data_IF_490933080236
#
_entry.id   IF_490933080236
#
_cell.length_a   1.000
_cell.length_b   1.000
_cell.length_c   1.000
_cell.angle_alpha   90.00
_cell.angle_beta   90.00
_cell.angle_gamma   90.00
#
_symmetry.space_group_name_H-M   'P 1'
#
loop_
_entity.id
_entity.type
_entity.pdbx_description
1 polymer ?
#
# COMPACT_ATOMS: atom_id res chain seq x y z
N UNK A 1 -4.85 -20.43 16.78
CA UNK A 1 -4.49 -21.32 16.31
C UNK A 1 -2.84 -21.73 15.94
N UNK A 2 -1.79 -21.82 17.48
CA UNK A 2 -0.57 -21.86 16.82
C UNK A 2 -0.04 -23.37 15.73
N UNK A 3 -0.06 -23.29 14.58
CA UNK A 3 0.48 -24.75 14.30
C UNK A 3 2.18 -24.76 14.36
N UNK A 4 2.04 -25.53 15.06
CA UNK A 4 3.34 -26.43 14.67
C UNK A 4 4.98 -26.25 14.05
N UNK A 5 5.69 -26.24 15.30
CA UNK A 5 6.60 -26.26 15.14
C UNK A 5 7.24 -27.40 14.75
N UNK A 6 7.91 -27.74 13.61
CA UNK A 6 8.47 -28.96 13.11
C UNK A 6 9.69 -28.76 11.95
N UNK A 7 11.03 -28.69 12.17
CA UNK A 7 12.08 -29.36 11.58
C UNK A 7 12.04 -28.72 10.19
N UNK A 8 13.12 -28.16 9.77
CA UNK A 8 13.67 -27.85 8.21
C UNK A 8 12.99 -27.29 7.09
N UNK A 9 11.81 -26.93 7.26
CA UNK A 9 10.91 -25.85 6.42
C UNK A 9 10.89 -24.96 7.50
N UNK A 10 11.15 -23.78 7.26
CA UNK A 10 10.23 -22.36 7.43
C UNK A 10 9.31 -22.60 6.71
N UNK A 11 8.09 -23.20 6.94
CA UNK A 11 6.49 -22.92 6.45
C UNK A 11 6.22 -21.89 6.87
N UNK A 12 6.02 -20.24 6.52
CA UNK A 12 5.58 -19.47 5.85
C UNK A 12 4.06 -19.65 6.30
N UNK A 13 4.06 -19.44 7.58
CA UNK A 13 2.53 -19.34 8.22
C UNK A 13 1.84 -18.13 8.80
N UNK A 14 0.54 -18.08 8.12
CA UNK A 14 -0.18 -16.81 7.98
C UNK A 14 -0.55 -16.80 10.24
N UNK A 15 -0.27 -15.91 10.32
CA UNK A 15 -1.22 -15.40 11.89
C UNK A 15 -2.32 -15.81 11.80
N UNK A 16 -3.49 -15.20 11.30
CA UNK A 16 -4.32 -15.37 11.03
C UNK A 16 -5.24 -15.26 9.42
N UNK A 17 -5.46 -16.61 8.85
CA UNK A 17 -6.07 -17.01 8.22
C UNK A 17 -5.67 -18.02 6.83
N UNK A 18 -6.78 -18.52 5.87
CA UNK A 18 -6.92 -19.55 5.27
C UNK A 18 -5.71 -19.71 4.95
N UNK A 19 -5.79 -20.81 4.42
CA UNK A 19 -3.92 -21.53 3.44
C UNK A 19 -4.18 -21.23 2.32
N UNK A 20 -5.05 -21.49 1.53
CA UNK A 20 -5.63 -21.22 0.24
C UNK A 20 -6.51 -20.24 -0.47
N UNK A 21 -7.78 -20.40 0.09
CA UNK A 21 -8.81 -19.79 -0.51
C UNK A 21 -9.56 -19.36 0.50
N UNK A 22 -10.19 -17.78 0.49
CA UNK A 22 -11.46 -17.82 1.79
C UNK A 22 -11.16 -17.31 1.68
N UNK A 23 -12.04 -16.57 3.38
CA UNK A 23 -12.55 -14.53 3.38
C UNK A 23 -11.79 -14.66 4.77
N UNK A 24 -11.31 -13.76 5.34
CA UNK A 24 -11.11 -13.20 6.96
C UNK A 24 -12.16 -11.75 6.98
N UNK A 25 -12.85 -12.52 7.80
CA UNK A 25 -13.71 -11.02 8.34
C UNK A 25 -13.77 -10.56 10.11
N UNK A 26 -13.67 -9.47 10.19
CA UNK A 26 -12.82 -8.86 11.66
C UNK A 26 -14.17 -7.65 11.48
N UNK A 27 -15.19 -8.00 12.86
CA UNK A 27 -16.08 -6.99 13.24
C UNK A 27 -15.53 -6.09 14.40
N UNK A 28 -14.28 -6.44 14.89
CA UNK A 28 -14.34 -5.88 16.00
C UNK A 28 -13.63 -6.87 17.12
N UNK A 29 -13.26 -5.92 18.30
CA UNK A 29 -12.36 -6.72 19.74
C UNK A 29 -11.04 -6.37 19.33
N UNK A 30 -9.92 -7.29 20.10
CA UNK A 30 -8.38 -6.82 19.97
C UNK A 30 -8.29 -7.95 19.25
N UNK A 31 -7.49 -7.76 18.20
CA UNK A 31 -6.45 -8.79 17.16
C UNK A 31 -4.94 -8.47 17.24
N UNK A 32 -4.35 -9.53 17.58
CA UNK A 32 -2.73 -9.33 17.21
C UNK A 32 -2.67 -10.66 16.13
N UNK A 33 -2.20 -10.45 15.51
CA UNK A 33 -1.01 -11.08 14.64
C UNK A 33 -0.17 -11.03 14.02
N UNK A 34 0.91 -12.16 14.36
CA UNK A 34 2.15 -12.14 13.84
C UNK A 34 2.43 -13.22 13.13
N UNK A 35 2.67 -13.10 11.44
CA UNK A 35 3.80 -14.03 10.93
C UNK A 35 5.24 -13.67 10.93
N UNK A 36 5.38 -15.40 11.05
CA UNK A 36 6.66 -15.99 11.02
C UNK A 36 6.81 -16.45 10.07
N UNK A 37 8.34 -15.73 9.17
CA UNK A 37 9.04 -15.99 8.52
C UNK A 37 8.04 -15.25 6.82
N UNK A 38 7.72 -16.40 6.01
CA UNK A 38 7.26 -15.54 4.82
C UNK A 38 5.55 -15.20 4.70
N UNK A 39 4.91 -15.39 5.89
CA UNK A 39 3.49 -15.62 6.00
C UNK A 39 2.99 -14.01 5.61
N UNK A 40 1.34 -14.34 5.94
CA UNK A 40 1.16 -13.27 6.04
C UNK A 40 0.42 -12.74 7.65
N UNK A 41 0.39 -11.61 8.24
CA UNK A 41 -0.15 -11.13 10.20
C UNK A 41 -1.50 -11.72 9.82
N UNK A 42 -2.61 -10.89 8.54
CA UNK A 42 -4.07 -11.34 8.63
C UNK A 42 -3.76 -11.48 7.21
N UNK A 43 -4.84 -12.40 6.38
CA UNK A 43 -4.69 -12.85 5.90
C UNK A 43 -4.18 -14.31 4.86
N UNK A 44 -4.02 -14.39 3.40
CA UNK A 44 -3.53 -15.36 3.54
C UNK A 44 -3.09 -15.49 1.61
N UNK A 45 -2.80 -16.51 1.33
CA UNK A 45 -2.84 -17.29 0.06
C UNK A 45 -1.11 -17.77 -0.18
N UNK A 46 -1.86 -19.41 -0.81
CA UNK A 46 -0.57 -20.04 -1.10
C UNK A 46 -0.21 -19.98 -2.70
N UNK A 47 1.08 -19.65 -3.24
CA UNK A 47 1.51 -19.82 -4.34
C UNK A 47 0.92 -20.09 -5.36
N UNK A 48 0.49 -21.55 -5.35
CA UNK A 48 -0.47 -21.74 -6.05
C UNK A 48 -1.56 -21.79 -6.27
N UNK A 49 -2.08 -21.10 -5.13
CA UNK A 49 -3.66 -20.79 -5.49
C UNK A 49 -4.36 -20.07 -6.25
N UNK A 50 -5.27 -20.87 -6.84
CA UNK A 50 -5.97 -20.42 -7.95
C UNK A 50 -7.57 -19.87 -7.41
N UNK A 51 -7.78 -19.85 -5.88
CA UNK A 51 -8.53 -18.76 -5.36
C UNK A 51 -8.79 -17.75 -5.28
N UNK A 52 -9.85 -17.09 -4.75
CA UNK A 52 -9.67 -15.62 -4.35
C UNK A 52 -9.69 -15.73 -2.82
N UNK A 53 -9.20 -14.69 -2.47
CA UNK A 53 -8.88 -14.49 -0.59
C UNK A 53 -9.28 -12.78 -0.63
N UNK A 54 -9.87 -13.02 0.48
CA UNK A 54 -10.57 -11.85 0.71
C UNK A 54 -10.39 -11.11 2.34
N UNK A 55 -9.62 -9.99 2.60
CA UNK A 55 -9.82 -9.24 4.35
C UNK A 55 -10.73 -8.63 4.15
N UNK A 56 -11.61 -8.29 5.41
CA UNK A 56 -12.52 -7.31 5.43
C UNK A 56 -12.66 -7.58 7.11
N UNK A 57 -11.98 -5.61 7.30
CA UNK A 57 -11.97 -4.96 8.51
C UNK A 57 -12.85 -4.19 8.77
N UNK A 58 -13.82 -4.09 9.59
CA UNK A 58 -15.40 -3.61 10.01
C UNK A 58 -15.20 -3.03 11.28
N UNK A 59 -14.34 -3.46 11.85
CA UNK A 59 -13.86 -2.45 13.31
C UNK A 59 -13.16 -3.30 14.29
N UNK A 60 -12.91 -3.01 15.21
CA UNK A 60 -11.78 -3.21 16.18
C UNK A 60 -10.35 -2.72 16.31
N UNK A 61 -9.44 -3.33 17.43
CA UNK A 61 -8.12 -2.71 17.59
C UNK A 61 -6.91 -3.91 16.74
N UNK A 62 -6.77 -3.64 15.31
CA UNK A 62 -5.34 -4.89 14.99
C UNK A 62 -4.27 -4.01 15.13
N UNK A 63 -3.58 -5.16 15.55
CA UNK A 63 -2.08 -4.97 15.34
C UNK A 63 -1.63 -6.10 14.62
N UNK A 64 -1.04 -5.96 13.11
CA UNK A 64 -0.69 -7.55 12.19
C UNK A 64 0.77 -6.67 12.07
N UNK A 65 1.42 -8.09 11.95
CA UNK A 65 3.18 -7.94 11.58
C UNK A 65 2.95 -8.95 10.25
N UNK A 66 4.23 -8.72 9.49
CA UNK A 66 4.43 -9.54 8.56
C UNK A 66 5.96 -9.50 8.78
N UNK A 67 7.04 -10.59 9.21
CA UNK A 67 8.22 -10.20 9.26
C UNK A 67 9.01 -10.65 8.44
N UNK A 68 8.87 -10.94 6.96
CA UNK A 68 9.83 -10.93 5.82
C UNK A 68 8.98 -10.58 4.65
N UNK A 69 8.21 -10.95 3.89
CA UNK A 69 7.24 -11.02 2.88
C UNK A 69 6.22 -10.87 3.20
N UNK A 70 5.38 -11.18 1.91
CA UNK A 70 4.00 -10.38 1.65
C UNK A 70 3.07 -9.48 2.51
N UNK A 71 2.33 -9.28 3.22
CA UNK A 71 1.80 -8.24 4.03
C UNK A 71 1.24 -8.51 5.12
N UNK A 72 1.35 -7.54 6.13
CA UNK A 72 0.92 -7.57 7.57
C UNK A 72 -0.38 -7.78 7.34
N UNK A 73 -1.59 -6.85 6.40
CA UNK A 73 -3.11 -7.15 6.54
C UNK A 73 -3.17 -7.27 4.96
N UNK A 74 -3.54 -8.51 4.32
CA UNK A 74 -3.27 -8.83 3.18
C UNK A 74 -3.57 -9.97 1.94
N UNK A 75 -3.30 -10.23 0.78
CA UNK A 75 -3.43 -11.05 0.01
C UNK A 75 -2.87 -11.16 -1.29
N UNK A 76 -2.72 -12.50 -1.40
CA UNK A 76 -1.66 -12.91 -2.29
C UNK A 76 -2.76 -13.40 -3.65
N UNK A 77 -4.34 -13.67 -3.71
CA UNK A 77 -5.26 -14.64 -4.65
C UNK A 77 -4.75 -14.31 -5.66
N UNK A 78 -5.98 -14.84 -6.48
CA UNK A 78 -6.49 -15.20 -7.80
C UNK A 78 -8.10 -14.80 -7.54
N UNK A 79 -8.13 -13.79 -8.84
CA UNK A 79 -9.79 -13.63 -8.87
C UNK A 79 -10.19 -12.42 -8.54
N UNK A 80 -11.24 -12.18 -7.86
CA UNK A 80 -11.64 -10.99 -6.89
C UNK A 80 -11.17 -11.28 -5.18
N UNK A 81 -9.87 -10.88 -5.37
CA UNK A 81 -8.67 -10.70 -3.77
C UNK A 81 -9.31 -9.25 -3.94
N UNK A 82 -8.77 -9.45 -2.46
CA UNK A 82 -8.65 -7.72 -2.04
C UNK A 82 -8.59 -7.64 -0.60
N UNK A 83 -8.53 -6.45 -0.06
CA UNK A 83 -8.56 -5.86 1.53
C UNK A 83 -9.71 -4.97 1.17
N UNK A 84 -10.25 -5.02 2.38
CA UNK A 84 -11.11 -4.10 2.54
C UNK A 84 -11.66 -3.64 3.95
N UNK A 85 -11.23 -2.48 4.25
CA UNK A 85 -11.00 -2.04 5.45
C UNK A 85 -12.20 -0.76 5.43
N UNK A 86 -13.11 -0.73 6.85
CA UNK A 86 -14.68 -0.20 6.66
C UNK A 86 -14.38 0.80 7.84
N UNK A 87 -13.36 0.61 8.88
CA UNK A 87 -13.37 1.31 10.47
C UNK A 87 -12.18 0.37 10.96
N UNK A 88 -12.38 0.75 12.03
CA UNK A 88 -11.28 0.13 13.31
C UNK A 88 -9.98 0.80 13.42
N UNK A 89 -8.84 0.62 14.41
CA UNK A 89 -7.90 1.42 14.46
C UNK A 89 -6.49 -0.01 14.68
N UNK A 90 -6.02 0.60 13.46
CA UNK A 90 -5.16 -0.62 12.99
C UNK A 90 -3.87 -0.03 12.56
N UNK A 91 -2.85 -1.20 13.37
CA UNK A 91 -1.33 -0.64 12.99
C UNK A 91 -1.19 -1.99 12.24
N UNK A 92 -0.21 -1.83 11.17
CA UNK A 92 0.00 -3.39 10.45
C UNK A 92 1.72 -2.42 9.88
N UNK A 93 2.52 -3.35 10.30
CA UNK A 93 4.10 -3.29 10.00
C UNK A 93 3.96 -4.39 8.97
N UNK A 94 5.10 -3.94 7.77
CA UNK A 94 5.46 -5.03 6.99
C UNK A 94 7.17 -4.84 7.19
N UNK A 95 7.73 -5.98 7.06
CA UNK A 95 8.83 -6.21 7.40
C UNK A 95 9.90 -6.65 6.11
N UNK A 96 11.20 -6.63 5.49
CA UNK A 96 12.00 -6.93 4.98
C UNK A 96 11.90 -6.44 3.17
N UNK A 97 10.54 -7.28 2.62
CA UNK A 97 9.60 -6.87 1.41
C UNK A 97 7.96 -6.98 1.30
N UNK A 98 7.80 -7.01 2.47
CA UNK A 98 6.56 -6.81 3.18
C UNK A 98 5.80 -5.72 2.90
N UNK A 99 4.47 -5.61 2.60
CA UNK A 99 3.41 -4.44 2.95
C UNK A 99 3.29 -4.30 4.08
N UNK A 100 2.96 -3.13 4.77
CA UNK A 100 1.53 -2.94 5.61
C UNK A 100 0.50 -3.44 5.38
N UNK A 101 -0.16 -2.91 4.47
CA UNK A 101 -1.58 -3.76 4.07
C UNK A 101 -1.26 -3.77 2.10
N UNK A 102 -1.18 -5.31 1.95
CA UNK A 102 -0.88 -5.30 0.59
C UNK A 102 -1.98 -6.61 0.04
N UNK A 103 -2.36 -6.04 -1.55
CA UNK A 103 -3.16 -7.21 -2.07
C UNK A 103 -2.32 -7.48 -3.41
N UNK A 104 -2.87 -8.40 -4.05
CA UNK A 104 -2.90 -8.54 -5.53
C UNK A 104 -4.09 -7.80 -6.40
N UNK A 105 -5.03 -7.74 -5.46
CA UNK A 105 -6.37 -7.56 -6.30
C UNK A 105 -6.46 -6.62 -5.58
N UNK A 106 -7.59 -5.81 -5.10
CA UNK A 106 -8.06 -4.46 -4.72
C UNK A 106 -8.11 -4.40 -3.75
N UNK A 107 -7.32 -3.06 -3.23
CA UNK A 107 -7.58 -2.39 -1.69
C UNK A 107 -8.69 -1.62 -1.76
N UNK A 108 -9.40 -1.27 -0.74
CA UNK A 108 -10.38 -0.05 0.02
C UNK A 108 -10.79 0.31 1.02
N UNK A 109 -10.95 1.64 1.61
CA UNK A 109 -10.24 2.00 2.77
C UNK A 109 -11.42 3.13 2.93
N UNK A 110 -12.19 2.96 3.98
CA UNK A 110 -13.78 4.23 3.78
C UNK A 110 -13.26 4.79 5.13
N UNK A 111 -12.47 3.86 5.98
CA UNK A 111 -12.70 4.94 7.37
C UNK A 111 -11.90 4.27 8.37
N UNK A 112 -11.61 4.52 9.99
CA UNK A 112 -10.89 3.80 10.81
C UNK A 112 -9.51 4.56 10.91
N UNK A 113 -8.61 4.29 11.63
CA UNK A 113 -7.52 4.95 12.68
C UNK A 113 -5.96 4.44 11.79
N UNK A 114 -5.79 4.37 10.72
CA UNK A 114 -4.82 3.63 10.23
C UNK A 114 -3.13 4.35 10.29
N UNK A 115 -2.66 3.54 11.17
CA UNK A 115 -1.03 3.84 11.01
C UNK A 115 -0.60 2.71 10.84
N UNK A 116 -0.25 2.75 9.33
CA UNK A 116 0.87 1.81 8.63
C UNK A 116 2.27 2.02 8.03
N UNK A 117 3.07 0.86 8.76
CA UNK A 117 4.77 0.96 7.66
C UNK A 117 5.10 -0.04 6.62
N UNK A 118 5.90 0.34 5.83
CA UNK A 118 6.84 -0.94 5.50
C UNK A 118 7.95 -0.57 5.88
N UNK A 119 9.19 -1.34 6.37
CA UNK A 119 10.23 -0.82 6.91
C UNK A 119 11.49 -1.55 5.85
N UNK A 120 10.54 -1.87 4.67
CA UNK A 120 11.89 -2.45 3.54
C UNK A 120 11.18 -1.64 1.84
N UNK A 121 11.50 -3.01 1.31
CA UNK A 121 11.07 -2.84 -0.32
C UNK A 121 9.69 -2.28 -0.70
N UNK A 122 8.44 -3.29 0.13
CA UNK A 122 7.14 -2.97 0.12
C UNK A 122 6.34 -1.91 0.22
N UNK A 123 5.27 -1.33 -0.31
CA UNK A 123 4.39 -0.29 0.26
C UNK A 123 4.28 -0.09 1.64
N UNK A 124 3.50 1.17 2.26
CA UNK A 124 2.97 1.15 3.04
C UNK A 124 1.43 0.86 2.80
N UNK A 125 0.64 0.69 2.09
CA UNK A 125 -0.61 0.27 1.42
C UNK A 125 -0.05 0.14 0.10
N UNK A 126 -0.39 -0.78 -0.25
CA UNK A 126 -0.10 -1.33 -1.89
C UNK A 126 0.78 -2.78 -2.22
N UNK A 127 1.46 -2.15 -3.27
CA UNK A 127 3.11 -3.68 -4.02
C UNK A 127 3.55 -3.95 -2.77
N UNK A 128 3.98 -5.24 -2.76
CA UNK A 128 4.92 -6.17 -1.89
C UNK A 128 5.84 -7.43 -2.33
N UNK A 129 6.53 -7.80 -2.18
CA UNK A 129 7.85 -8.51 -2.66
C UNK A 129 6.98 -10.25 -1.58
N UNK A 130 6.86 -10.92 -2.55
CA UNK A 130 5.91 -12.51 -2.14
C UNK A 130 7.71 -13.05 -1.11
N UNK A 131 7.08 -14.53 -1.51
CA UNK A 131 7.89 -15.40 -0.63
C UNK A 131 8.90 -15.99 -1.56
N UNK A 132 8.89 -15.67 -2.88
CA UNK A 132 9.99 -16.02 -3.56
C UNK A 132 10.84 -14.97 -4.25
N UNK A 133 10.32 -13.98 -3.34
CA UNK A 133 11.41 -12.61 -4.09
C UNK A 133 10.72 -11.92 -5.36
N UNK A 134 9.22 -12.54 -5.56
CA UNK A 134 8.84 -12.05 -6.74
C UNK A 134 7.87 -11.04 -5.88
N UNK A 135 7.77 -9.44 -6.96
CA UNK A 135 6.60 -8.43 -6.63
C UNK A 135 5.19 -9.08 -7.29
N UNK A 136 4.73 -8.21 -6.17
CA UNK A 136 3.23 -8.51 -6.25
C UNK A 136 2.64 -7.07 -6.92
N UNK A 137 2.25 -6.54 -7.43
CA UNK A 137 1.59 -5.49 -8.08
C UNK A 137 0.30 -5.35 -7.72
N UNK A 138 -0.15 -4.49 -6.91
CA UNK A 138 -1.65 -4.32 -6.66
C UNK A 138 -2.38 -3.33 -8.43
N UNK A 139 -3.89 -4.28 -7.80
CA UNK A 139 -4.65 -4.49 -9.09
C UNK A 139 -5.20 -2.64 -9.25
N UNK A 140 -6.11 -2.48 -7.51
CA UNK A 140 -6.32 -0.51 -7.48
C UNK A 140 -6.28 -0.56 -6.00
N UNK A 141 -5.92 0.89 -5.50
CA UNK A 141 -5.81 1.46 -4.13
C UNK A 141 -7.09 2.35 -4.47
N UNK A 142 -8.19 1.71 -3.56
CA UNK A 142 -9.44 3.26 -3.10
C UNK A 142 -9.41 3.44 -1.69
N UNK A 143 -9.30 5.13 -1.78
CA UNK A 143 -8.72 5.53 -0.44
C UNK A 143 -9.82 6.14 -0.35
N UNK A 144 -11.35 6.52 1.14
CA UNK A 144 -11.98 7.58 0.45
C UNK A 144 -12.50 8.16 2.43
N UNK A 145 -12.10 9.78 2.65
CA UNK A 145 -12.66 9.58 3.91
C UNK A 145 -11.07 9.79 5.05
N UNK A 146 -10.77 10.51 5.95
CA UNK A 146 -9.71 10.75 7.25
C UNK A 146 -9.66 9.57 7.35
N UNK A 147 -9.26 8.20 7.27
CA UNK A 147 -8.76 7.16 7.82
C UNK A 147 -7.51 7.05 8.24
N UNK A 148 -6.70 7.62 7.52
CA UNK A 148 -5.01 7.71 7.19
C UNK A 148 -4.47 8.52 8.66
N UNK A 149 -3.63 8.13 9.33
CA UNK A 149 -3.01 8.51 10.49
C UNK A 149 -1.71 8.34 10.17
N UNK A 150 -1.27 7.86 9.89
CA UNK A 150 0.37 7.70 9.25
C UNK A 150 0.57 7.04 8.51
N UNK A 151 1.16 7.24 7.43
CA UNK A 151 2.00 6.14 6.50
C UNK A 151 3.79 6.29 6.45
N UNK A 152 4.06 5.20 6.47
CA UNK A 152 5.56 4.94 6.31
C UNK A 152 6.31 3.87 5.07
N UNK A 153 7.28 4.38 4.24
CA UNK A 153 7.90 3.60 3.81
C UNK A 153 9.25 3.27 3.57
N UNK A 154 9.53 2.69 3.62
CA UNK A 154 11.68 2.91 3.60
C UNK A 154 11.84 2.91 2.09
N UNK A 155 11.57 2.02 1.23
CA UNK A 155 12.17 1.66 0.12
C UNK A 155 11.06 1.55 -1.21
N UNK A 156 9.88 1.58 -0.72
CA UNK A 156 8.28 1.38 -1.39
C UNK A 156 7.84 2.53 -1.41
N UNK A 157 6.78 2.62 -2.14
CA UNK A 157 5.45 3.78 -1.97
C UNK A 157 4.99 3.79 -0.66
N UNK A 158 4.42 5.28 0.06
CA UNK A 158 3.34 5.25 0.76
C UNK A 158 1.95 4.72 0.13
N UNK A 159 1.60 5.12 -0.48
CA UNK A 159 0.31 4.64 -1.29
C UNK A 159 0.81 4.01 -2.42
N UNK A 160 1.09 3.17 -3.00
CA UNK A 160 1.09 2.50 -4.58
C UNK A 160 2.05 1.48 -4.67
N UNK A 161 3.09 1.35 -5.26
CA UNK A 161 3.70 0.11 -5.84
C UNK A 161 5.05 -0.02 -4.52
N UNK A 162 5.23 -1.47 -4.38
CA UNK A 162 6.95 -1.99 -3.69
C UNK A 162 8.00 -1.55 -4.55
N UNK A 163 9.42 -1.53 -4.51
CA UNK A 163 10.75 -0.89 -5.10
C UNK A 163 10.35 -1.79 -6.66
N UNK A 164 9.99 -0.89 -7.68
CA UNK A 164 10.19 -1.28 -9.38
C UNK A 164 8.60 -1.99 -9.49
N UNK A 165 8.06 -1.77 -8.70
CA UNK A 165 6.67 -2.38 -8.84
C UNK A 165 5.17 -1.51 -9.53
N UNK A 166 4.32 -2.04 -9.95
CA UNK A 166 3.44 -1.26 -10.50
C UNK A 166 1.93 -1.25 -9.17
N UNK A 167 0.85 0.05 -9.96
CA UNK A 167 -0.02 0.05 -9.61
C UNK A 167 -1.34 -0.23 -10.72
N UNK A 168 -2.24 -0.60 -10.84
CA UNK A 168 -3.18 -0.48 -11.82
C UNK A 168 -4.05 0.84 -11.98
N UNK A 169 -4.15 1.32 -10.71
CA UNK A 169 -5.02 2.49 -10.92
C UNK A 169 -5.17 2.89 -8.86
N UNK A 170 -4.93 4.09 -8.57
CA UNK A 170 -4.96 4.39 -7.16
C UNK A 170 -5.90 5.65 -7.25
N UNK A 171 -7.03 5.72 -6.68
CA UNK A 171 -7.72 6.95 -5.95
C UNK A 171 -8.00 7.48 -5.02
N UNK A 172 -7.72 8.76 -4.32
CA UNK A 172 -7.62 9.29 -3.25
C UNK A 172 -8.52 10.26 -3.04
N UNK A 173 -10.19 10.39 -2.31
CA UNK A 173 -10.74 11.47 -2.72
C UNK A 173 -11.38 11.91 -0.69
N UNK A 174 -11.18 12.97 -0.72
CA UNK A 174 -11.72 13.25 0.66
C UNK A 174 -11.58 13.13 1.67
N UNK A 175 -9.83 13.29 1.90
CA UNK A 175 -9.22 12.38 2.74
C UNK A 175 -8.29 13.77 2.92
N UNK A 176 -7.48 13.67 4.29
CA UNK A 176 -6.47 14.32 4.35
C UNK A 176 -5.10 13.54 4.68
N UNK A 177 -4.05 13.39 4.37
CA UNK A 177 -3.12 12.70 4.57
C UNK A 177 -1.96 13.52 5.05
N UNK A 178 -1.93 13.33 6.62
CA UNK A 178 -1.00 14.39 7.36
C UNK A 178 0.67 13.67 7.24
N UNK A 179 0.74 12.76 7.50
CA UNK A 179 1.89 12.02 7.95
C UNK A 179 2.32 10.62 6.65
N UNK A 180 2.77 11.47 5.91
CA UNK A 180 3.64 10.56 4.76
C UNK A 180 4.92 10.76 4.82
N UNK A 181 5.59 9.76 5.36
CA UNK A 181 7.14 9.51 4.47
C UNK A 181 7.71 8.23 3.92
N UNK A 182 8.80 8.21 3.26
CA UNK A 182 9.22 7.71 2.59
C UNK A 182 10.45 8.28 2.08
N UNK A 183 11.51 7.07 1.23
CA UNK A 183 12.92 7.46 0.83
C UNK A 183 12.90 7.26 -0.71
N UNK A 184 11.81 7.20 -0.98
CA UNK A 184 11.47 7.29 -2.34
C UNK A 184 9.95 8.36 -3.11
N UNK A 185 8.97 7.69 -2.81
CA UNK A 185 7.87 7.82 -3.44
C UNK A 185 6.59 7.54 -2.17
N UNK A 186 6.12 9.13 -1.77
CA UNK A 186 4.65 8.94 -0.81
C UNK A 186 3.92 8.73 -1.76
N UNK A 187 3.44 8.72 -2.88
CA UNK A 187 2.12 8.34 -3.94
C UNK A 187 2.66 7.77 -5.27
N UNK A 188 2.53 6.61 -5.61
CA UNK A 188 2.38 6.43 -7.08
C UNK A 188 3.07 4.71 -7.17
N UNK A 189 4.22 4.83 -8.32
CA UNK A 189 4.93 3.53 -8.41
C UNK A 189 5.91 4.54 -9.67
N UNK A 190 7.05 3.55 -9.97
CA UNK A 190 8.44 3.91 -10.51
C UNK A 190 7.95 3.93 -12.01
N UNK A 191 8.81 4.79 -13.05
CA UNK A 191 8.42 5.01 -14.17
C UNK A 191 8.51 4.02 -15.01
N UNK A 192 9.30 2.89 -14.91
CA UNK A 192 9.26 1.47 -15.93
C UNK A 192 8.60 0.47 -15.70
N UNK A 193 7.37 1.25 -14.83
CA UNK A 193 5.99 0.11 -14.97
C UNK A 193 4.79 1.05 -15.74
N UNK A 194 4.41 -0.15 -16.96
CA UNK A 194 3.27 0.61 -18.01
C UNK A 194 2.28 0.47 -17.51
N UNK A 195 1.75 2.01 -17.56
CA UNK A 195 0.35 1.94 -18.06
C UNK A 195 -0.34 2.36 -16.43
N UNK A 196 -1.35 3.10 -16.06
CA UNK A 196 -2.16 3.37 -14.80
C UNK A 196 -2.95 4.70 -14.37
N UNK A 197 -3.79 4.71 -13.51
CA UNK A 197 -4.50 6.38 -13.47
C UNK A 197 -3.96 6.23 -11.88
N UNK A 198 -3.53 7.94 -11.54
CA UNK A 198 -3.84 7.90 -10.54
C UNK A 198 -4.63 9.59 -10.22
N UNK A 199 -5.69 9.50 -9.27
CA UNK A 199 -6.71 10.43 -8.83
C UNK A 199 -6.52 10.95 -7.28
N UNK A 200 -6.52 12.07 -7.08
CA UNK A 200 -6.78 12.56 -6.18
C UNK A 200 -7.21 13.92 -6.06
N UNK A 201 -8.80 13.68 -5.57
CA UNK A 201 -9.62 14.47 -5.29
C UNK A 201 -10.50 15.01 -4.03
N UNK A 202 -10.68 16.41 -3.90
CA UNK A 202 -11.22 17.11 -2.31
C UNK A 202 -9.68 16.63 -0.97
N UNK A 203 -8.87 16.55 -1.17
CA UNK A 203 -6.99 16.45 -0.55
C UNK A 203 -6.82 16.95 0.17
N UNK A 204 -6.21 16.72 1.26
CA UNK A 204 -4.71 17.92 1.44
C UNK A 204 -3.82 16.80 1.91
N UNK A 205 -2.93 16.42 1.23
CA UNK A 205 -1.78 15.95 1.00
C UNK A 205 -0.45 16.30 1.68
N UNK A 206 0.47 15.97 2.90
CA UNK A 206 1.28 16.77 3.63
C UNK A 206 2.64 15.31 3.63
N UNK A 207 3.40 15.90 3.46
CA UNK A 207 4.44 15.03 3.80
C UNK A 207 5.62 15.80 5.36
N UNK A 208 5.78 15.12 6.16
CA UNK A 208 6.99 15.39 6.85
C UNK A 208 8.16 15.17 6.90
N UNK A 209 8.80 14.72 5.65
CA UNK A 209 10.15 13.78 5.27
C UNK A 209 11.31 15.61 5.40
N UNK A 210 12.26 14.83 6.29
CA UNK A 210 13.35 15.48 6.17
C UNK A 210 14.32 15.44 5.19
N UNK A 211 14.51 14.93 3.92
CA UNK A 211 14.49 14.08 2.92
C UNK A 211 15.70 15.63 2.57
N UNK A 212 17.12 15.26 2.32
CA UNK A 212 18.51 16.35 1.54
C UNK A 212 18.29 15.84 0.74
N UNK A 213 17.81 15.00 -0.60
CA UNK A 213 18.12 14.28 -1.71
C UNK A 213 16.56 14.85 -2.43
N UNK A 214 16.93 14.92 -3.45
CA UNK A 214 15.39 14.84 -4.44
C UNK A 214 15.29 13.99 -4.92
N UNK A 215 13.82 13.78 -4.55
CA UNK A 215 12.76 12.50 -4.92
C UNK A 215 11.17 12.42 -5.32
N UNK A 216 10.75 11.67 -5.59
CA UNK A 216 9.68 11.91 -6.26
C UNK A 216 8.51 12.02 -5.26
N UNK A 217 7.68 12.81 -4.75
CA UNK A 217 6.54 12.94 -3.66
C UNK A 217 5.16 12.42 -4.70
N UNK A 218 5.12 12.27 -5.61
CA UNK A 218 3.90 11.40 -6.53
C UNK A 218 4.62 11.66 -7.95
N UNK A 219 4.27 10.16 -7.71
CA UNK A 219 5.12 9.67 -9.60
C UNK A 219 4.17 8.69 -10.00
N UNK A 220 3.78 8.86 -11.08
CA UNK A 220 3.17 7.79 -12.09
C UNK A 220 4.25 7.62 -13.39
N UNK A 221 4.18 5.87 -13.75
CA UNK A 221 4.66 5.63 -14.48
C UNK A 221 4.26 5.98 -16.32
N UNK A 222 5.49 5.51 -17.02
CA UNK A 222 5.34 5.86 -18.28
C UNK A 222 3.50 5.38 -19.11
N UNK A 223 3.22 5.96 -19.84
CA UNK A 223 1.85 6.03 -20.54
C UNK A 223 0.64 5.95 -19.54
N UNK A 224 1.06 6.61 -18.18
CA UNK A 224 0.22 6.96 -16.90
C UNK A 224 -0.78 8.39 -17.15
N UNK A 225 -1.85 8.00 -16.26
CA UNK A 225 -2.68 9.29 -16.05
C UNK A 225 -2.44 9.82 -14.82
N UNK A 226 -2.24 11.22 -14.39
CA UNK A 226 -2.10 12.05 -13.40
C UNK A 226 -3.42 13.17 -13.21
N UNK A 227 -4.39 12.70 -12.50
CA UNK A 227 -5.53 13.34 -11.85
C UNK A 227 -5.36 14.47 -11.09
N UNK A 228 -5.53 15.24 -10.52
CA UNK A 228 -5.57 16.08 -9.29
C UNK A 228 -6.43 17.36 -9.38
N UNK A 229 -7.65 17.18 -8.58
CA UNK A 229 -8.44 18.21 -8.82
C UNK A 229 -9.16 18.29 -6.98
N UNK A 230 -9.50 20.06 -7.02
CA UNK A 230 -10.31 19.93 -5.55
C UNK A 230 -8.81 19.94 -4.35
N UNK A 231 -7.43 20.08 -4.62
CA UNK A 231 -6.88 19.13 -3.58
C UNK A 231 -5.57 20.36 -3.31
N UNK A 232 -4.60 20.33 -2.10
CA UNK A 232 -3.74 21.11 -1.84
C UNK A 232 -3.00 19.79 -1.70
N UNK A 233 -1.79 20.12 -2.09
CA UNK A 233 -0.73 19.13 -2.13
C UNK A 233 0.58 19.91 -1.45
N UNK A 234 1.43 19.68 -0.44
CA UNK A 234 2.40 20.36 0.18
C UNK A 234 3.61 19.06 0.05
N UNK A 235 4.55 19.13 -0.51
CA UNK A 235 5.64 18.46 -0.59
C UNK A 235 6.56 19.49 -0.69
N UNK A 236 7.46 18.71 0.79
CA UNK A 236 9.24 19.39 0.69
C UNK A 236 9.58 20.07 -0.50
N UNK A 237 10.55 20.77 -0.10
CA UNK A 237 11.34 21.43 -1.24
C UNK A 237 12.53 20.49 -2.42
N UNK A 238 12.43 19.04 -1.17
CA UNK A 238 13.01 18.23 -1.82
C UNK A 238 12.27 16.66 -2.88
N UNK A 239 10.78 17.42 -3.24
CA UNK A 239 10.07 16.94 -3.59
C UNK A 239 9.39 17.15 -5.18
N UNK A 240 8.92 16.42 -5.89
CA UNK A 240 8.53 16.48 -7.10
C UNK A 240 7.25 15.84 -7.25
N UNK A 241 6.73 16.48 -8.37
CA UNK A 241 5.60 15.56 -8.69
C UNK A 241 6.37 14.77 -10.45
N UNK A 242 6.32 13.72 -10.41
CA UNK A 242 6.59 13.11 -12.27
C UNK A 242 5.45 12.47 -12.50
N UNK A 243 5.79 12.44 -14.05
CA UNK A 243 5.11 11.83 -15.04
C UNK A 243 5.75 10.54 -16.04
N UNK A 244 5.89 9.78 -15.95
CA UNK A 244 6.81 9.02 -16.84
C UNK A 244 6.51 9.43 -18.39
N UNK A 245 7.17 8.60 -19.65
CA UNK A 245 7.26 9.01 -20.63
C UNK A 245 5.69 8.71 -21.40
N UNK A 246 5.44 9.52 -22.46
CA UNK A 246 3.71 9.45 -22.94
C UNK A 246 2.58 9.37 -21.66
N UNK A 247 2.59 9.91 -20.51
CA UNK A 247 1.97 10.09 -19.82
C UNK A 247 1.38 11.50 -20.02
N UNK A 248 0.06 11.66 -19.08
CA UNK A 248 -0.46 12.85 -18.92
C UNK A 248 -0.96 13.30 -17.19
N UNK A 249 -0.82 14.78 -17.44
CA UNK A 249 -1.11 15.54 -16.19
C UNK A 249 -2.58 16.17 -16.06
N UNK A 250 -3.53 16.37 -15.28
CA UNK A 250 -4.32 17.32 -15.35
C UNK A 250 -4.48 18.03 -14.14
N UNK A 251 -4.31 18.84 -13.74
CA UNK A 251 -4.44 19.55 -12.21
C UNK A 251 -5.41 21.07 -12.76
N UNK A 252 -6.63 20.96 -11.61
CA UNK A 252 -7.88 21.57 -11.90
C UNK A 252 -8.00 22.33 -10.12
N UNK A 253 -8.11 23.26 -9.89
CA UNK A 253 -8.59 23.74 -8.60
C UNK A 253 -7.99 23.44 -7.68
N UNK A 254 -6.40 23.04 -8.00
CA UNK A 254 -5.56 22.99 -6.97
C UNK A 254 -4.33 23.86 -6.18
N UNK A 255 -4.00 23.75 -5.45
CA UNK A 255 -3.28 24.09 -4.70
C UNK A 255 -1.30 23.42 -4.41
N UNK A 256 -0.78 23.38 -5.38
CA UNK A 256 0.64 22.55 -5.08
C UNK A 256 1.98 23.13 -4.77
N UNK A 257 2.25 22.94 -3.33
CA UNK A 257 3.64 23.10 -3.03
C UNK A 257 4.59 22.06 -3.36
N UNK A 258 5.31 22.14 -3.81
CA UNK A 258 6.15 20.93 -4.65
C UNK A 258 7.40 21.69 -5.58
N UNK A 259 8.51 21.22 -5.06
CA UNK A 259 9.95 21.42 -5.96
C UNK A 259 9.62 21.76 -7.85
N UNK A 260 8.86 20.97 -8.38
CA UNK A 260 8.55 21.10 -9.57
C UNK A 260 7.91 19.98 -9.17
N UNK A 261 7.55 19.89 -11.19
CA UNK A 261 6.41 19.61 -12.11
C UNK A 261 7.51 18.76 -12.99
N UNK A 262 7.54 17.35 -13.03
CA UNK A 262 8.28 16.99 -14.39
C UNK A 262 7.64 15.63 -15.24
N UNK A 263 7.97 16.29 -16.98
CA UNK A 263 7.56 15.13 -17.35
C UNK A 263 8.72 13.90 -18.21
N UNK A 264 8.78 12.78 -17.82
CA UNK A 264 9.74 12.38 -18.77
C UNK A 264 9.63 12.07 -19.80
N UNK A 265 10.49 12.02 -20.78
CA UNK A 265 10.66 11.85 -22.03
C UNK A 265 10.35 10.68 -22.99
#
# INVERSE_FOLDING_TARGET
>A
NNFGENSHRVLSGNGIGPYESGSVIINGGTVKATAKGNGFGIGGARIYNTGAMTVTINEGTIEATANRNNAAIGDKGKGESGVTINGGVIHAVGKGGAAGIGSKGDIRITDGELTVSAEGSGAAIGGFTDSYSERVDCKSITINGNAIKSLSSKDGACIGAATGGSVGSITISDAELPLLSSNKILIGWDADSPGGKLTIRNCHVESTDTLSVLTDGIRVGSNSELVIENSEIRLPHFRSIRVGGNGSIAVRDSDLHTYGIFMDE
#
